data_IF_616919592789
#
_entry.id   IF_616919592789
#
_cell.length_a   1.000
_cell.length_b   1.000
_cell.length_c   1.000
_cell.angle_alpha   90.00
_cell.angle_beta   90.00
_cell.angle_gamma   90.00
#
_symmetry.space_group_name_H-M   'P 1'
#
loop_
_entity.id
_entity.type
_entity.pdbx_description
1 polymer ?
#
# COMPACT_ATOMS: atom_id res chain seq x y z
N UNK A 1 6.75 15.34 -15.55
CA UNK A 1 6.43 16.06 -14.68
C UNK A 1 8.02 16.38 -13.98
N UNK A 2 8.50 17.67 -13.42
CA UNK A 2 9.40 17.87 -12.77
C UNK A 2 9.89 17.22 -11.43
N UNK A 3 8.75 16.59 -10.82
CA UNK A 3 8.87 16.16 -9.84
C UNK A 3 8.56 14.73 -9.94
N UNK A 4 9.50 14.09 -8.81
CA UNK A 4 9.01 12.51 -8.54
C UNK A 4 9.86 11.55 -7.65
N UNK A 5 9.70 10.49 -7.13
CA UNK A 5 10.24 9.84 -6.08
C UNK A 5 11.81 9.92 -6.17
N UNK A 6 12.28 10.73 -5.06
CA UNK A 6 13.71 10.66 -4.36
C UNK A 6 13.94 9.73 -3.18
N UNK A 7 12.91 9.25 -2.75
CA UNK A 7 13.34 7.89 -1.49
C UNK A 7 11.80 7.38 -1.38
N UNK A 8 11.79 6.10 -1.06
CA UNK A 8 11.25 5.30 -0.28
C UNK A 8 11.34 4.53 0.81
N UNK A 9 10.09 3.77 1.59
CA UNK A 9 10.88 3.20 2.56
C UNK A 9 9.46 2.06 3.11
N UNK A 10 9.83 1.04 3.47
CA UNK A 10 8.33 0.15 3.98
C UNK A 10 8.65 -0.35 4.90
N UNK A 11 7.36 -1.06 5.80
CA UNK A 11 7.36 -1.81 6.85
C UNK A 11 6.03 -2.72 7.10
N UNK A 12 6.72 -3.50 7.60
CA UNK A 12 5.49 -4.60 7.80
C UNK A 12 5.35 -5.61 8.76
N UNK A 13 4.75 -5.49 9.60
CA UNK A 13 4.73 -5.92 11.22
C UNK A 13 5.37 -7.52 11.05
N UNK A 14 5.70 -8.06 11.93
CA UNK A 14 6.49 -9.61 12.22
C UNK A 14 5.93 -10.73 12.15
N UNK A 15 4.55 -10.43 13.19
CA UNK A 15 3.69 -11.58 12.97
C UNK A 15 3.15 -12.20 11.84
N UNK A 16 2.76 -13.30 11.65
CA UNK A 16 2.54 -13.99 10.28
C UNK A 16 1.05 -15.02 10.98
N UNK A 17 0.13 -14.88 10.38
CA UNK A 17 -0.93 -16.65 10.74
C UNK A 17 -1.70 -16.67 9.32
N UNK A 18 -1.50 -18.17 9.29
CA UNK A 18 -2.16 -18.63 7.76
C UNK A 18 -3.54 -18.88 7.87
N UNK A 19 -3.64 -19.03 6.66
CA UNK A 19 -5.54 -19.13 6.21
C UNK A 19 -5.99 -20.99 7.10
N UNK A 20 -5.12 -21.41 7.10
CA UNK A 20 -4.99 -23.11 7.90
C UNK A 20 -5.53 -23.06 9.20
N UNK A 21 -4.25 -21.97 9.26
CA UNK A 21 -4.52 -21.77 11.32
C UNK A 21 -5.98 -21.25 11.32
N UNK A 22 -6.31 -19.84 10.59
CA UNK A 22 -7.62 -19.67 10.79
C UNK A 22 -9.05 -20.43 10.35
N UNK A 23 -8.85 -21.42 9.48
CA UNK A 23 -9.70 -22.24 9.06
C UNK A 23 -9.99 -22.77 10.21
N UNK A 24 -8.87 -23.57 11.04
CA UNK A 24 -9.14 -24.46 11.73
C UNK A 24 -9.81 -23.73 13.11
N UNK A 25 -9.75 -22.86 13.01
CA UNK A 25 -10.91 -22.49 14.28
C UNK A 25 -12.06 -22.17 13.50
N UNK A 26 -12.88 -22.21 12.42
CA UNK A 26 -14.13 -21.93 12.08
C UNK A 26 -14.20 -23.51 11.39
N UNK A 27 -13.94 -24.90 11.67
CA UNK A 27 -14.29 -25.57 11.22
C UNK A 27 -14.30 -25.80 9.38
N UNK A 28 -13.41 -24.36 8.69
CA UNK A 28 -13.33 -24.67 7.38
C UNK A 28 -12.16 -25.26 6.53
N UNK A 29 -11.65 -25.70 5.31
CA UNK A 29 -10.94 -25.68 4.50
C UNK A 29 -10.23 -24.54 4.15
N UNK A 30 -9.35 -24.35 6.01
CA UNK A 30 -8.25 -22.89 5.11
C UNK A 30 -7.48 -23.20 4.31
N UNK A 31 -6.66 -24.17 3.54
CA UNK A 31 -5.62 -24.10 2.50
C UNK A 31 -6.24 -23.80 1.37
N UNK A 32 -7.74 -24.29 1.21
CA UNK A 32 -8.59 -24.04 0.26
C UNK A 32 -8.96 -22.72 0.11
N UNK A 33 -9.11 -21.98 1.28
CA UNK A 33 -9.50 -20.44 1.65
C UNK A 33 -8.37 -19.77 0.65
N UNK A 34 -6.97 -20.21 1.28
CA UNK A 34 -4.99 -19.53 1.08
C UNK A 34 -5.42 -19.63 -0.36
N UNK A 35 -5.37 -20.98 -0.89
CA UNK A 35 -5.23 -21.59 -2.23
C UNK A 35 -6.06 -20.09 -3.66
N UNK A 36 -7.43 -20.39 -3.03
CA UNK A 36 -8.76 -19.64 -3.52
C UNK A 36 -8.43 -18.06 -3.69
N UNK A 37 -7.68 -17.41 -2.49
CA UNK A 37 -7.18 -16.40 -2.54
C UNK A 37 -5.48 -16.11 -3.14
N UNK A 38 -4.66 -16.87 -3.37
CA UNK A 38 -3.50 -16.72 -3.52
C UNK A 38 -2.98 -16.32 -2.28
N UNK A 39 -3.00 -16.30 -0.83
CA UNK A 39 -2.58 -16.07 -0.14
C UNK A 39 -2.08 -17.00 0.97
N UNK A 40 -0.74 -16.88 0.91
CA UNK A 40 -0.43 -18.31 2.24
C UNK A 40 -0.07 -18.01 3.36
N UNK A 41 -0.04 -16.44 3.88
CA UNK A 41 -0.01 -15.81 4.99
C UNK A 41 -0.01 -14.46 4.69
N UNK A 42 -0.71 -13.92 5.74
CA UNK A 42 -1.03 -12.75 6.13
C UNK A 42 -0.29 -11.70 7.31
N UNK A 43 0.54 -10.95 7.21
CA UNK A 43 0.88 -10.00 8.82
C UNK A 43 0.08 -9.84 9.51
N UNK A 44 0.36 -9.33 10.63
CA UNK A 44 -0.21 -9.26 11.91
C UNK A 44 0.27 -8.27 13.05
N UNK A 45 -0.25 -7.12 12.90
CA UNK A 45 0.01 -6.30 14.13
C UNK A 45 0.43 -6.67 15.31
N UNK A 46 1.78 -6.03 16.12
CA UNK A 46 1.94 -6.50 17.50
C UNK A 46 0.63 -5.53 18.19
N UNK A 47 0.64 -5.75 19.68
CA UNK A 47 -0.20 -4.89 20.62
C UNK A 47 0.11 -2.97 20.04
N UNK A 48 1.24 -2.98 20.19
CA UNK A 48 2.18 -1.72 20.80
C UNK A 48 2.37 -1.13 18.60
N UNK A 49 1.68 -1.92 18.14
CA UNK A 49 1.80 -1.63 16.34
C UNK A 49 0.34 -1.44 15.50
N UNK A 50 0.41 0.08 15.37
CA UNK A 50 -0.66 1.11 14.72
C UNK A 50 0.05 1.52 13.20
N UNK A 51 -0.89 2.33 12.83
CA UNK A 51 -0.91 2.74 11.37
C UNK A 51 -0.02 4.35 11.38
N UNK A 52 0.14 4.93 12.98
CA UNK A 52 1.40 5.43 13.40
C UNK A 52 2.43 4.78 13.14
N UNK A 53 3.06 4.17 13.94
CA UNK A 53 4.31 3.38 14.21
C UNK A 53 4.73 2.44 13.05
N UNK A 54 3.42 2.10 12.17
CA UNK A 54 3.85 1.60 10.76
C UNK A 54 4.31 2.61 9.81
N UNK A 55 3.38 3.71 10.19
CA UNK A 55 4.01 4.96 9.12
C UNK A 55 5.15 5.40 9.43
N UNK A 56 5.60 5.79 10.76
CA UNK A 56 7.14 6.03 11.41
C UNK A 56 8.14 5.55 10.68
N UNK A 57 7.61 4.00 10.93
CA UNK A 57 9.24 3.06 10.77
C UNK A 57 9.12 2.95 9.47
N UNK A 58 8.11 3.37 8.63
CA UNK A 58 8.37 3.44 6.97
C UNK A 58 9.08 4.45 6.36
N UNK A 59 8.61 5.84 6.73
CA UNK A 59 9.28 6.99 6.89
C UNK A 59 10.50 6.82 7.33
N UNK A 60 11.20 6.59 8.19
CA UNK A 60 12.11 6.54 8.93
C UNK A 60 13.13 5.72 8.15
N UNK A 61 12.81 4.80 7.62
CA UNK A 61 13.83 4.33 6.76
C UNK A 61 14.17 5.19 4.96
N UNK A 62 12.75 5.55 4.74
CA UNK A 62 13.11 6.19 3.34
C UNK A 62 13.63 7.98 3.52
N UNK A 63 13.77 8.28 5.00
CA UNK A 63 14.34 9.43 5.00
C UNK A 63 15.97 9.05 5.28
N UNK A 64 16.19 8.28 6.23
CA UNK A 64 17.71 7.52 6.39
C UNK A 64 18.28 7.33 4.43
N UNK A 65 17.55 6.52 4.24
CA UNK A 65 18.05 6.10 2.47
C UNK A 65 18.17 7.01 1.66
N UNK A 66 17.61 8.19 1.64
CA UNK A 66 17.11 9.40 0.81
C UNK A 66 18.26 11.07 1.57
N UNK A 67 19.02 10.21 2.22
CA UNK A 67 19.74 11.32 3.49
C UNK A 67 18.91 12.57 3.12
N UNK A 68 17.64 12.73 3.65
CA UNK A 68 16.59 13.55 3.44
C UNK A 68 16.87 14.03 5.41
N UNK A 69 16.86 15.69 5.09
CA UNK A 69 16.24 16.11 6.50
C UNK A 69 14.97 16.09 6.72
N UNK A 70 14.61 15.96 7.72
CA UNK A 70 13.07 16.12 8.03
C UNK A 70 12.47 17.21 8.05
N UNK A 71 13.36 18.40 8.39
CA UNK A 71 13.09 19.73 8.03
C UNK A 71 13.05 20.15 7.29
N UNK A 72 13.23 19.37 6.28
CA UNK A 72 13.19 20.25 4.63
C UNK A 72 11.59 19.58 4.14
N UNK A 73 11.12 18.84 4.87
CA UNK A 73 9.46 18.13 4.62
C UNK A 73 8.68 19.34 4.67
N UNK A 74 8.03 19.68 3.82
CA UNK A 74 6.85 21.02 3.73
C UNK A 74 5.50 20.38 3.63
N UNK A 75 5.35 19.08 3.58
CA UNK A 75 4.09 18.65 3.48
C UNK A 75 4.04 16.92 3.56
N UNK A 76 3.10 16.30 4.61
CA UNK A 76 3.08 15.11 5.21
C UNK A 76 1.62 14.65 5.26
N UNK A 77 1.24 13.31 4.24
CA UNK A 77 -0.13 12.84 4.08
C UNK A 77 0.20 11.26 4.44
N UNK A 78 -1.26 10.66 5.25
CA UNK A 78 -0.98 9.71 5.76
C UNK A 78 -2.19 9.35 5.30
N UNK A 79 -2.62 8.00 4.27
CA UNK A 79 -3.64 7.22 3.39
C UNK A 79 -3.67 6.22 4.45
N UNK A 80 -4.88 5.87 5.22
CA UNK A 80 -5.46 4.91 5.86
C UNK A 80 -7.15 4.72 5.38
N UNK A 81 -7.64 3.64 6.03
CA UNK A 81 -8.74 3.68 6.07
C UNK A 81 -9.01 2.87 7.77
N UNK A 82 -7.96 2.77 8.59
CA UNK A 82 -7.83 2.63 9.77
C UNK A 82 -6.73 3.25 10.87
N UNK A 83 -6.67 4.43 10.57
CA UNK A 83 -6.30 5.55 11.46
C UNK A 83 -6.84 5.53 13.07
N UNK A 84 -6.14 5.25 14.06
CA UNK A 84 -6.68 4.89 15.25
C UNK A 84 -7.25 6.01 16.09
N UNK A 85 -7.11 7.16 15.51
CA UNK A 85 -7.95 8.39 16.13
C UNK A 85 -9.38 8.70 14.89
N UNK A 86 -10.51 8.76 15.35
CA UNK A 86 -11.47 9.53 14.43
C UNK A 86 -11.39 11.26 14.49
N UNK A 87 -10.58 11.78 14.93
CA UNK A 87 -10.34 13.48 15.15
C UNK A 87 -8.68 13.83 15.60
N UNK A 88 -7.98 13.02 15.92
CA UNK A 88 -6.43 13.54 15.47
C UNK A 88 -6.07 12.98 14.34
N UNK A 89 -5.02 14.11 13.49
CA UNK A 89 -4.46 13.26 12.45
C UNK A 89 -3.45 12.23 12.67
N UNK A 90 -3.20 11.46 12.01
CA UNK A 90 -1.94 10.26 12.41
C UNK A 90 -0.85 10.91 11.98
N UNK A 91 -0.87 11.64 10.62
CA UNK A 91 -0.24 12.45 9.71
C UNK A 91 1.13 13.40 11.13
N UNK A 92 -0.14 14.08 11.99
CA UNK A 92 0.47 14.79 12.91
C UNK A 92 1.68 14.22 14.02
N UNK A 93 1.22 13.19 14.08
CA UNK A 93 1.89 12.44 15.61
C UNK A 93 2.94 11.72 14.64
N UNK A 94 2.85 11.24 12.93
CA UNK A 94 4.41 11.14 12.15
C UNK A 94 5.53 11.88 12.22
N UNK A 95 5.14 12.95 11.83
CA UNK A 95 5.60 14.26 11.89
C UNK A 95 6.74 14.36 12.41
N UNK A 96 5.63 14.14 13.86
CA UNK A 96 6.42 14.62 15.37
C UNK A 96 7.35 13.63 15.29
N UNK A 97 7.07 12.18 15.70
CA UNK A 97 8.33 11.12 15.45
C UNK A 97 9.41 11.38 14.62
N UNK A 98 9.30 12.02 13.60
CA UNK A 98 10.39 12.23 12.65
C UNK A 98 11.25 13.10 12.54
N UNK A 99 10.58 14.19 13.50
CA UNK A 99 11.56 15.38 13.49
C UNK A 99 10.87 16.44 12.56
N UNK A 100 9.74 16.12 12.00
CA UNK A 100 9.22 17.07 10.56
C UNK A 100 8.41 18.62 10.78
N UNK A 101 8.48 18.53 12.55
CA UNK A 101 7.04 19.67 12.56
C UNK A 101 8.18 20.67 12.87
N UNK A 102 7.82 22.17 13.35
CA UNK A 102 6.46 22.70 12.81
C UNK A 102 6.15 22.86 11.69
N UNK A 103 7.11 23.08 10.51
CA UNK A 103 6.73 24.14 9.06
C UNK A 103 6.63 23.29 7.97
N UNK A 104 5.07 22.51 8.31
CA UNK A 104 4.65 21.71 7.25
C UNK A 104 3.08 21.46 6.98
N UNK A 105 2.82 21.21 6.09
CA UNK A 105 0.92 20.96 5.99
C UNK A 105 0.72 19.54 6.54
N UNK A 106 -0.14 19.25 6.81
CA UNK A 106 0.12 17.59 7.23
C UNK A 106 -1.85 17.11 7.18
N UNK A 107 -2.30 16.27 6.61
CA UNK A 107 -3.33 15.77 6.63
C UNK A 107 -3.46 13.99 6.76
N UNK A 108 -4.75 13.56 6.94
CA UNK A 108 -5.10 12.52 6.79
C UNK A 108 -5.86 11.98 5.46
N UNK A 109 -5.78 11.06 4.76
CA UNK A 109 -6.78 11.09 3.62
C UNK A 109 -7.35 9.42 3.82
N UNK A 110 -8.60 9.94 3.44
CA UNK A 110 -9.68 8.33 3.65
C UNK A 110 -10.18 8.31 1.73
N UNK A 111 -9.85 7.05 1.06
CA UNK A 111 -10.27 6.23 0.17
C UNK A 111 -10.02 5.28 0.18
N UNK A 112 -10.24 4.94 0.91
CA UNK A 112 -10.03 3.17 1.11
C UNK A 112 -8.61 2.66 0.65
N UNK A 113 -8.57 1.83 -0.02
CA UNK A 113 -7.21 1.70 -0.30
C UNK A 113 -6.72 1.99 -1.37
N UNK A 114 -6.85 3.22 -2.02
CA UNK A 114 -6.26 4.33 -2.70
C UNK A 114 -5.58 5.61 -2.20
N UNK A 115 -6.17 5.36 -0.70
CA UNK A 115 -5.50 6.80 -0.04
C UNK A 115 -4.09 6.79 0.17
N UNK A 116 -3.55 6.23 0.02
CA UNK A 116 -2.11 6.65 -0.05
C UNK A 116 -1.93 7.03 -1.82
N UNK A 117 -2.15 6.51 -2.85
CA UNK A 117 -1.58 6.99 -3.96
C UNK A 117 -2.58 8.46 -4.07
N UNK A 118 -3.62 8.84 -3.51
CA UNK A 118 -4.10 10.23 -3.91
C UNK A 118 -3.15 10.80 -3.31
N UNK A 119 -2.80 10.54 -1.84
CA UNK A 119 -1.80 10.85 -1.63
C UNK A 119 -0.52 11.42 -2.28
N UNK A 120 0.11 10.82 -3.04
CA UNK A 120 1.49 10.97 -4.08
C UNK A 120 0.76 11.82 -4.90
N UNK A 121 0.08 12.25 -5.29
CA UNK A 121 -0.76 12.38 -6.09
C UNK A 121 -0.59 14.37 -5.68
N UNK A 122 -1.30 14.34 -4.64
CA UNK A 122 -1.53 15.70 -3.76
C UNK A 122 0.12 16.18 -3.36
N UNK A 123 1.12 15.48 -3.28
CA UNK A 123 2.71 15.63 -2.86
C UNK A 123 3.24 16.04 -4.27
N UNK A 124 3.01 15.61 -5.67
CA UNK A 124 3.07 15.57 -7.10
C UNK A 124 2.98 17.14 -7.13
N UNK A 125 1.69 17.13 -7.11
CA UNK A 125 1.10 18.62 -7.38
C UNK A 125 1.87 20.12 -6.26
N UNK A 126 2.17 19.66 -5.13
CA UNK A 126 2.51 20.63 -4.27
C UNK A 126 3.96 20.72 -4.54
N UNK A 127 5.10 19.70 -4.85
CA UNK A 127 6.62 19.79 -5.43
C UNK A 127 6.06 20.42 -6.56
N UNK A 128 5.48 20.06 -7.87
CA UNK A 128 5.53 20.69 -8.91
C UNK A 128 4.97 22.00 -9.14
N UNK A 129 4.55 22.43 -8.33
CA UNK A 129 4.24 23.93 -8.04
C UNK A 129 5.00 24.92 -7.53
N UNK A 130 6.36 24.09 -6.77
CA UNK A 130 6.97 24.75 -5.83
C UNK A 130 6.48 25.53 -4.40
N UNK A 131 5.41 25.18 -3.80
CA UNK A 131 5.11 25.25 -2.93
C UNK A 131 5.92 24.39 -1.56
N UNK A 132 6.30 23.46 -1.91
CA UNK A 132 7.15 22.39 -1.34
C UNK A 132 8.44 22.10 -1.50
N UNK A 133 9.53 21.75 -0.91
CA UNK A 133 10.60 21.11 -1.18
C UNK A 133 10.23 19.49 -1.61
N UNK A 134 10.14 19.00 -0.12
CA UNK A 134 9.87 17.70 -0.37
C UNK A 134 8.72 17.51 0.65
N UNK A 135 7.38 16.67 0.21
CA UNK A 135 6.37 15.58 -0.16
C UNK A 135 6.24 14.75 0.70
N UNK A 136 6.14 14.61 1.66
CA UNK A 136 5.78 12.73 2.15
C UNK A 136 4.54 12.16 1.83
N UNK A 137 4.06 11.26 1.13
CA UNK A 137 3.12 10.22 0.65
C UNK A 137 3.40 8.85 1.95
N UNK A 138 2.23 8.88 2.63
CA UNK A 138 2.47 7.11 3.12
C UNK A 138 1.42 6.46 3.00
N UNK A 139 1.23 5.51 2.63
CA UNK A 139 -0.22 4.32 2.77
C UNK A 139 0.22 3.29 3.43
N UNK A 140 -0.63 3.41 4.62
CA UNK A 140 -0.73 2.45 6.03
C UNK A 140 -2.13 1.85 5.83
N UNK A 141 -1.86 0.29 6.76
CA UNK A 141 -3.14 0.20 7.46
C UNK A 141 -2.77 -1.07 8.27
N UNK A 142 -3.85 -1.31 9.28
CA UNK A 142 -4.09 -1.94 10.01
C UNK A 142 -5.43 -3.02 9.99
N UNK A 143 -5.70 -2.99 8.79
CA UNK A 143 -7.19 -3.42 8.63
C UNK A 143 -7.65 -4.87 8.90
N UNK A 144 -8.49 -5.07 9.50
CA UNK A 144 -9.22 -6.56 9.79
C UNK A 144 -10.53 -7.15 9.25
N UNK A 145 -10.80 -8.53 8.98
CA UNK A 145 -11.86 -8.84 8.62
C UNK A 145 -12.50 -9.62 9.85
N UNK A 146 -14.05 -9.30 10.08
CA UNK A 146 -14.59 -9.92 11.08
C UNK A 146 -14.10 -11.25 11.72
N UNK A 147 -14.28 -11.81 12.68
CA UNK A 147 -14.22 -13.42 13.10
C UNK A 147 -15.14 -14.27 12.01
N UNK A 148 -14.62 -15.17 11.11
CA UNK A 148 -14.91 -15.93 10.49
C UNK A 148 -15.75 -15.61 8.98
N UNK A 149 -15.26 -13.92 9.03
CA UNK A 149 -15.59 -13.50 7.53
C UNK A 149 -14.39 -13.71 6.35
N UNK A 150 -14.71 -13.92 4.91
CA UNK A 150 -13.82 -14.05 3.90
C UNK A 150 -12.42 -13.19 4.10
N UNK A 151 -12.83 -11.93 4.36
CA UNK A 151 -11.51 -10.43 4.52
C UNK A 151 -10.57 -11.23 5.66
N UNK A 152 -11.23 -11.71 6.48
CA UNK A 152 -10.30 -12.79 7.67
C UNK A 152 -8.89 -13.32 7.06
N UNK A 153 -9.33 -14.07 6.09
CA UNK A 153 -8.54 -14.44 5.12
C UNK A 153 -7.04 -13.83 4.49
N UNK A 154 -7.60 -12.57 4.10
CA UNK A 154 -6.90 -11.47 3.94
C UNK A 154 -6.20 -10.38 3.96
N UNK A 155 -7.25 -9.68 5.10
CA UNK A 155 -7.14 -8.42 5.46
C UNK A 155 -6.17 -8.59 6.63
N UNK A 156 -4.70 -7.38 6.32
CA UNK A 156 -3.79 -7.38 6.86
C UNK A 156 -3.03 -6.24 7.46
N UNK A 157 -1.76 -6.13 7.80
CA UNK A 157 -1.10 -4.50 7.80
C UNK A 157 0.31 -4.13 7.21
N UNK A 158 0.35 -3.32 6.99
CA UNK A 158 2.21 -2.82 6.62
C UNK A 158 1.51 -1.44 6.06
N UNK A 159 2.87 -0.58 5.80
CA UNK A 159 3.04 0.60 5.60
C UNK A 159 3.72 0.83 4.13
N UNK A 160 4.29 2.03 3.63
CA UNK A 160 5.26 2.78 2.70
C UNK A 160 5.13 3.82 2.53
N UNK A 161 6.19 4.61 2.30
CA UNK A 161 6.51 5.90 2.68
C UNK A 161 6.98 6.06 0.75
N UNK A 162 6.41 7.33 0.40
CA UNK A 162 7.11 7.77 -0.29
C UNK A 162 7.64 9.46 -0.46
N UNK A 163 8.99 9.72 -0.35
CA UNK A 163 9.38 11.43 -0.35
C UNK A 163 9.18 11.49 -2.16
N UNK A 164 8.99 12.80 -2.29
CA UNK A 164 8.67 13.52 -3.90
C UNK A 164 9.20 14.45 -3.62
N UNK A 165 10.15 14.61 -4.37
CA UNK A 165 11.14 15.77 -4.61
C UNK A 165 11.25 16.09 -6.02
N UNK A 166 11.96 17.48 -6.01
CA UNK A 166 12.97 17.55 -7.63
C UNK A 166 14.25 17.27 -7.67
N UNK A 167 14.77 17.04 -6.80
CA UNK A 167 16.95 16.99 -6.72
C UNK A 167 16.67 15.29 -6.62
N UNK A 168 17.74 14.63 -7.02
CA UNK A 168 18.27 13.12 -7.07
C UNK A 168 16.95 12.27 -7.30
N UNK A 169 16.06 13.17 -7.98
CA UNK A 169 14.94 11.43 -8.52
C UNK A 169 15.73 10.78 -8.98
N UNK A 170 15.47 9.14 -7.98
CA UNK A 170 15.87 7.96 -8.44
C UNK A 170 14.35 7.14 -9.80
N UNK A 171 13.34 7.88 -9.41
CA UNK A 171 12.26 7.23 -10.73
C UNK A 171 11.05 8.46 -10.68
N UNK A 172 11.00 8.86 -11.98
CA UNK A 172 10.18 9.82 -12.74
C UNK A 172 8.81 9.46 -12.01
N UNK A 173 8.20 10.42 -12.22
CA UNK A 173 6.95 10.59 -12.32
C UNK A 173 6.37 11.33 -13.82
N UNK A 174 6.34 10.54 -15.05
CA UNK A 174 5.92 11.14 -16.34
C UNK A 174 4.17 11.70 -16.15
N UNK A 175 3.56 10.66 -16.18
CA UNK A 175 2.31 11.12 -15.64
C UNK A 175 1.42 9.95 -14.83
N UNK A 176 0.35 10.28 -14.25
CA UNK A 176 -0.92 9.90 -13.37
C UNK A 176 -2.56 10.51 -13.84
N UNK A 177 -2.87 9.63 -14.10
CA UNK A 177 -4.51 9.33 -14.01
C UNK A 177 -5.25 9.48 -12.93
N UNK A 178 -6.84 9.78 -13.01
CA UNK A 178 -7.63 8.59 -12.18
C UNK A 178 -8.88 8.17 -13.25
N UNK A 179 -9.48 7.40 -12.27
CA UNK A 179 -10.93 7.02 -12.73
C UNK A 179 -11.78 7.26 -11.44
N UNK A 180 -12.74 7.69 -11.26
CA UNK A 180 -13.55 7.76 -9.85
C UNK A 180 -14.80 7.38 -10.40
N UNK A 181 -16.01 6.70 -9.84
CA UNK A 181 -16.90 6.38 -9.69
C UNK A 181 -17.66 6.34 -8.08
N UNK A 182 -19.12 6.28 -7.99
CA UNK A 182 -19.75 5.88 -6.15
C UNK A 182 -20.00 4.21 -7.04
N UNK A 183 -19.38 3.43 -6.04
CA UNK A 183 -19.78 1.85 -6.25
C UNK A 183 -20.35 1.47 -4.57
N UNK A 184 -21.33 1.00 -4.36
CA UNK A 184 -21.68 0.27 -3.08
C UNK A 184 -21.00 -0.98 -2.76
N UNK A 185 -19.90 -0.99 -2.82
CA UNK A 185 -18.97 -2.30 -3.23
C UNK A 185 -18.22 -2.65 -1.09
N UNK A 186 -17.70 -1.73 -0.49
CA UNK A 186 -17.15 -1.67 0.14
C UNK A 186 -17.77 -0.44 1.29
N UNK A 187 -17.97 -0.69 2.46
CA UNK A 187 -17.72 0.48 3.72
C UNK A 187 -18.02 0.09 4.48
N UNK A 188 -17.51 1.09 5.66
CA UNK A 188 -17.71 0.77 7.03
C UNK A 188 -18.50 1.95 7.57
N UNK A 189 -19.29 2.35 8.19
CA UNK A 189 -20.17 3.27 9.26
C UNK A 189 -19.42 3.33 10.25
N UNK A 190 -19.82 4.70 10.88
CA UNK A 190 -18.78 5.04 12.14
C UNK A 190 -19.85 3.92 13.14
N UNK A 191 -19.27 3.90 14.04
CA UNK A 191 -19.42 2.45 15.30
C UNK A 191 -19.10 1.26 14.93
N UNK A 192 -19.17 0.64 13.67
CA UNK A 192 -19.03 -0.55 12.88
C UNK A 192 -17.38 -0.98 13.36
N UNK A 193 -16.93 -2.24 13.96
CA UNK A 193 -15.86 -2.27 14.05
C UNK A 193 -15.35 -2.89 12.58
N UNK A 194 -16.20 -3.58 12.11
CA UNK A 194 -15.54 -4.48 10.66
C UNK A 194 -16.18 -3.57 9.79
N UNK A 195 -15.44 -4.32 8.61
CA UNK A 195 -16.16 -3.43 6.90
C UNK A 195 -17.41 -4.55 6.75
N UNK A 196 -17.92 -3.78 5.72
CA UNK A 196 -19.31 -4.57 5.17
C UNK A 196 -18.70 -4.58 3.70
N UNK A 197 -19.24 -5.14 2.72
CA UNK A 197 -18.50 -5.69 1.35
C UNK A 197 -19.88 -6.13 0.69
N UNK A 198 -19.89 -5.77 -0.60
CA UNK A 198 -20.62 -6.42 -1.43
C UNK A 198 -20.75 -7.71 -1.60
N UNK A 199 -19.90 -8.37 -1.84
CA UNK A 199 -19.93 -10.20 -2.11
C UNK A 199 -18.86 -9.80 -3.10
N UNK A 200 -19.25 -10.35 -4.20
CA UNK A 200 -19.07 -11.09 -5.36
C UNK A 200 -18.89 -9.30 -6.35
N UNK A 201 -19.32 -8.65 -6.15
CA UNK A 201 -19.83 -6.81 -6.81
C UNK A 201 -18.19 -6.62 -6.78
N UNK A 202 -17.66 -6.49 -4.92
CA UNK A 202 -16.13 -5.81 -4.90
C UNK A 202 -15.16 -6.26 -6.03
N UNK A 203 -15.42 -7.19 -6.49
CA UNK A 203 -14.60 -8.28 -8.00
C UNK A 203 -14.99 -6.99 -9.18
N UNK A 204 -16.04 -7.91 -9.55
CA UNK A 204 -16.71 -8.03 -10.78
C UNK A 204 -18.22 -6.74 -10.49
N UNK A 205 -18.46 -5.82 -10.85
CA UNK A 205 -17.79 -4.97 -11.68
C UNK A 205 -16.69 -4.51 -10.89
N UNK A 206 -16.49 -3.87 -9.91
CA UNK A 206 -15.91 -2.77 -8.78
C UNK A 206 -14.44 -2.99 -9.45
N UNK A 207 -13.63 -3.69 -8.69
CA UNK A 207 -11.93 -3.36 -8.87
C UNK A 207 -11.74 -3.69 -10.36
N UNK A 208 -12.35 -4.43 -11.18
CA UNK A 208 -11.71 -4.94 -12.38
C UNK A 208 -12.18 -3.99 -13.84
N UNK A 209 -13.14 -3.37 -13.79
CA UNK A 209 -13.93 -1.80 -14.13
C UNK A 209 -12.95 -1.13 -14.01
N UNK A 210 -12.42 -0.64 -12.33
CA UNK A 210 -11.57 0.67 -12.13
C UNK A 210 -10.60 0.48 -12.71
N UNK A 211 -9.93 -0.77 -12.18
CA UNK A 211 -8.02 -0.92 -12.67
C UNK A 211 -8.09 -1.26 -14.02
N UNK A 212 -9.04 -1.88 -15.17
CA UNK A 212 -8.48 -1.64 -16.29
C UNK A 212 -9.05 -0.17 -17.22
N UNK A 213 -10.00 0.20 -16.82
CA UNK A 213 -9.99 1.56 -17.03
C UNK A 213 -8.95 2.64 -17.22
N UNK A 214 -8.81 2.67 -15.65
CA UNK A 214 -7.49 3.44 -15.07
C UNK A 214 -6.28 3.33 -16.12
N UNK A 215 -5.71 1.63 -15.76
CA UNK A 215 -4.59 1.16 -16.89
C UNK A 215 -4.45 1.62 -18.27
N UNK A 216 -5.84 1.77 -18.62
CA UNK A 216 -6.11 1.61 -20.21
C UNK A 216 -5.89 3.59 -20.62
N UNK A 217 -6.61 4.41 -19.52
CA UNK A 217 -6.02 5.89 -20.04
C UNK A 217 -4.87 6.39 -20.08
N UNK A 218 -3.99 5.96 -18.66
CA UNK A 218 -2.91 6.00 -18.51
C UNK A 218 -1.89 5.40 -19.94
N UNK A 219 -1.76 4.06 -20.50
CA UNK A 219 -1.15 3.92 -21.43
C UNK A 219 -1.51 4.67 -22.97
N UNK A 220 -3.11 5.14 -23.04
CA UNK A 220 -3.19 6.06 -24.32
C UNK A 220 -2.80 7.39 -23.94
N UNK A 221 -2.81 7.87 -22.44
CA UNK A 221 -2.29 9.14 -22.04
C UNK A 221 -0.95 10.11 -22.39
N UNK A 222 -0.28 8.71 -22.39
CA UNK A 222 1.61 8.39 -22.68
C UNK A 222 2.04 7.69 -24.10
N UNK A 223 0.94 7.34 -24.67
CA UNK A 223 1.38 6.47 -25.94
C UNK A 223 2.33 5.26 -25.33
N UNK A 224 1.72 4.50 -24.58
CA UNK A 224 2.50 3.13 -24.44
C UNK A 224 1.54 2.12 -24.49
N UNK A 225 2.19 0.92 -24.50
CA UNK A 225 1.47 -0.43 -24.11
C UNK A 225 2.08 -1.15 -22.96
N UNK A 226 1.61 -2.57 -22.50
CA UNK A 226 2.34 -3.82 -21.57
C UNK A 226 3.24 -4.17 -21.95
N UNK A 227 3.99 -3.92 -23.09
CA UNK A 227 5.37 -4.27 -23.54
C UNK A 227 5.87 -3.45 -23.47
N UNK A 228 6.27 -2.31 -23.54
CA UNK A 228 6.63 -1.17 -22.94
C UNK A 228 7.14 -1.14 -21.42
N UNK A 229 6.54 -1.56 -20.30
CA UNK A 229 6.21 -1.50 -18.98
C UNK A 229 7.57 -2.66 -18.48
N UNK A 230 8.45 -2.97 -17.64
CA UNK A 230 9.49 -3.39 -17.57
C UNK A 230 8.41 -3.93 -16.11
N UNK A 231 8.17 -3.42 -15.57
CA UNK A 231 7.29 -4.08 -14.06
C UNK A 231 6.11 -3.36 -14.11
N UNK A 232 4.47 -3.93 -13.61
CA UNK A 232 3.78 -3.56 -13.20
C UNK A 232 2.97 -4.26 -11.91
N UNK A 233 2.95 -2.97 -10.71
CA UNK A 233 1.89 -3.07 -9.88
C UNK A 233 0.50 -2.99 -9.71
N UNK A 234 -0.56 -3.76 -9.37
CA UNK A 234 -1.43 -3.57 -9.58
C UNK A 234 -2.15 -3.32 -7.68
N UNK A 235 -3.33 -2.60 -7.73
CA UNK A 235 -3.52 -2.68 -5.77
C UNK A 235 -4.05 -4.68 -5.80
N UNK A 236 -4.26 -4.75 -4.85
CA UNK A 236 -3.82 -6.31 -4.88
C UNK A 236 -5.02 -6.70 -3.33
N UNK A 237 -5.99 -7.17 -3.28
CA UNK A 237 -6.92 -7.58 -2.32
C UNK A 237 -6.71 -8.74 -2.06
N UNK A 238 -6.24 -9.54 -3.05
CA UNK A 238 -5.70 -11.03 -3.21
C UNK A 238 -4.75 -11.38 -3.87
N UNK A 239 -4.39 -12.46 -3.92
CA UNK A 239 -2.98 -12.47 -4.65
C UNK A 239 -3.47 -12.59 -6.40
N UNK A 240 -4.79 -13.55 -6.34
CA UNK A 240 -5.33 -13.98 -7.34
C UNK A 240 -5.82 -12.24 -8.86
N UNK A 241 -6.54 -11.19 -8.19
CA UNK A 241 -6.83 -10.30 -8.97
C UNK A 241 -6.32 -9.21 -9.82
N UNK A 242 -4.91 -9.10 -9.22
CA UNK A 242 -3.81 -8.56 -9.96
C UNK A 242 -3.09 -9.63 -11.15
N UNK A 243 -3.35 -10.71 -11.05
CA UNK A 243 -2.54 -11.66 -11.71
C UNK A 243 -3.79 -11.46 -13.04
N UNK A 244 -5.12 -11.86 -13.09
CA UNK A 244 -6.34 -11.80 -13.55
C UNK A 244 -6.56 -10.37 -14.55
N UNK A 245 -6.25 -9.46 -13.76
CA UNK A 245 -6.26 -8.24 -14.71
C UNK A 245 -5.08 -8.00 -15.25
N UNK A 246 -3.48 -7.94 -15.00
CA UNK A 246 -2.49 -8.32 -15.61
C UNK A 246 -2.95 -9.15 -16.91
N UNK A 247 -3.16 -10.17 -16.91
CA UNK A 247 -3.48 -11.22 -18.26
C UNK A 247 -4.51 -10.72 -19.13
N UNK A 248 -5.59 -9.96 -18.02
CA UNK A 248 -6.56 -9.10 -19.35
C UNK A 248 -5.91 -7.70 -20.07
N UNK A 249 -5.17 -7.51 -19.44
CA UNK A 249 -4.58 -6.08 -20.09
C UNK A 249 -3.38 -6.37 -21.09
N UNK A 250 -3.02 -7.61 -21.06
CA UNK A 250 -1.49 -8.18 -21.80
C UNK A 250 -0.38 -8.47 -20.84
N UNK A 251 -0.23 -7.80 -19.69
CA UNK A 251 1.11 -8.24 -19.26
C UNK A 251 0.91 -9.61 -18.62
N UNK A 252 2.35 -9.62 -18.74
CA UNK A 252 3.26 -11.23 -18.51
C UNK A 252 3.31 -11.57 -17.12
N UNK A 253 3.63 -12.64 -16.11
CA UNK A 253 3.94 -12.92 -14.88
C UNK A 253 5.36 -12.09 -14.49
N UNK A 254 6.69 -12.40 -15.21
CA UNK A 254 7.46 -11.43 -14.89
C UNK A 254 7.51 -10.38 -14.47
N UNK A 255 6.68 -9.71 -15.73
CA UNK A 255 6.47 -7.90 -15.49
C UNK A 255 5.31 -8.05 -13.92
N UNK A 256 4.83 -8.67 -13.71
CA UNK A 256 3.82 -8.48 -12.21
C UNK A 256 5.08 -9.19 -10.80
N UNK A 257 6.01 -9.89 -11.37
CA UNK A 257 6.33 -10.94 -10.17
C UNK A 257 6.90 -9.59 -8.74
N UNK A 258 7.78 -8.72 -9.20
CA UNK A 258 7.91 -8.09 -7.93
C UNK A 258 6.85 -7.23 -7.60
N UNK A 259 5.63 -6.76 -7.89
CA UNK A 259 4.89 -6.31 -7.86
C UNK A 259 3.95 -7.28 -6.82
N UNK A 260 3.89 -8.25 -7.09
CA UNK A 260 2.83 -8.92 -6.20
C UNK A 260 3.20 -9.65 -4.59
N UNK A 261 2.70 -8.75 -3.99
CA UNK A 261 3.70 -9.13 -2.76
C UNK A 261 2.24 -9.68 -1.49
N UNK A 262 1.05 -9.69 -2.00
CA UNK A 262 0.03 -9.89 -1.31
C UNK A 262 0.36 -11.88 -0.82
N UNK A 263 0.56 -12.26 -1.84
CA UNK A 263 0.57 -13.71 -1.48
C UNK A 263 1.09 -14.49 -0.29
N UNK A 264 2.33 -13.23 0.78
CA UNK A 264 3.53 -13.55 1.61
C UNK A 264 3.16 -12.86 2.90
N UNK A 265 2.51 -11.98 2.32
CA UNK A 265 1.82 -10.64 3.76
C UNK A 265 0.70 -10.24 3.97
N UNK A 266 -0.51 -10.90 3.30
CA UNK A 266 -2.15 -10.20 3.00
C UNK A 266 -1.92 -9.17 2.27
N UNK A 267 -3.25 -8.58 2.36
CA UNK A 267 -4.02 -7.71 1.75
C UNK A 267 -3.48 -6.01 3.11
N UNK A 268 -2.05 -5.28 2.38
CA UNK A 268 -2.23 -4.65 3.08
C UNK A 268 -3.27 -3.21 2.93
N UNK A 269 -4.22 -2.80 2.14
CA UNK A 269 -5.09 -2.34 1.93
C UNK A 269 -4.17 -1.10 1.08
N UNK A 270 -4.24 0.29 1.73
CA UNK A 270 -3.91 1.57 1.67
C UNK A 270 -2.34 1.31 1.05
N UNK A 271 -1.65 0.47 1.36
CA UNK A 271 -0.06 0.11 1.30
C UNK A 271 -0.30 -0.64 0.38
N UNK A 272 -1.25 -1.49 0.18
CA UNK A 272 -0.85 -2.99 -0.45
C UNK A 272 -0.09 -2.25 -2.18
N UNK A 273 -0.49 -1.47 -3.08
CA UNK A 273 0.04 -1.00 -4.36
C UNK A 273 1.66 -0.40 -3.85
N UNK A 274 1.81 0.10 -2.94
CA UNK A 274 2.80 1.25 -2.38
C UNK A 274 4.21 0.20 -1.92
N UNK A 275 3.60 -0.91 -1.02
CA UNK A 275 4.79 -1.66 -0.57
C UNK A 275 4.93 -2.48 -1.93
N UNK A 276 3.92 -2.98 -2.98
CA UNK A 276 4.82 -3.72 -4.21
C UNK A 276 5.53 -2.41 -5.27
N UNK A 277 5.56 -1.11 -5.11
CA UNK A 277 5.80 -0.06 -5.83
C UNK A 277 7.23 -0.56 -4.93
N UNK A 278 7.47 -0.34 -3.56
CA UNK A 278 8.74 -0.29 -3.23
C UNK A 278 9.76 -1.59 -3.32
N UNK A 279 9.04 -2.59 -3.33
CA UNK A 279 9.56 -3.89 -4.07
C UNK A 279 10.05 -4.31 -5.57
N UNK A 280 9.58 -3.32 -6.26
CA UNK A 280 9.46 -3.24 -7.54
C UNK A 280 11.11 -2.28 -7.62
N UNK A 281 11.00 -0.65 -7.00
CA UNK A 281 12.89 -0.12 -6.55
C UNK A 281 13.24 -0.65 -6.37
N UNK A 282 12.84 -2.07 -5.35
CA UNK A 282 14.28 -2.40 -4.08
C UNK A 282 15.00 -3.02 -5.57
N UNK A 283 14.11 -3.26 -6.98
CA UNK A 283 14.90 -4.64 -8.05
C UNK A 283 15.46 -3.84 -9.03
N UNK A 284 14.41 -2.56 -9.12
CA UNK A 284 14.83 -1.99 -10.56
C UNK A 284 15.97 -1.47 -10.84
N UNK A 285 16.46 -1.58 -12.12
CA UNK A 285 17.73 -0.73 -12.74
C UNK A 285 17.62 0.56 -13.52
N UNK A 286 18.10 0.97 -13.84
CA UNK A 286 17.73 2.37 -14.68
C UNK A 286 17.04 2.29 -16.30
N UNK A 287 16.11 3.29 -16.28
CA UNK A 287 15.29 3.33 -17.34
C UNK A 287 14.27 2.37 -17.78
N UNK A 288 14.18 1.96 -16.45
CA UNK A 288 12.77 0.71 -16.68
C UNK A 288 11.85 1.48 -16.02
N UNK A 289 10.77 1.36 -16.86
CA UNK A 289 9.30 2.00 -16.93
C UNK A 289 8.61 0.92 -15.82
N UNK A 290 7.81 1.18 -15.08
CA UNK A 290 7.03 0.89 -13.78
C UNK A 290 5.56 1.44 -14.32
N UNK A 291 4.75 0.86 -14.35
CA UNK A 291 2.95 0.90 -14.03
C UNK A 291 2.46 0.48 -12.94
N UNK A 292 2.37 1.41 -12.12
CA UNK A 292 1.17 1.51 -10.62
C UNK A 292 -0.17 1.85 -10.82
N UNK A 293 -1.01 0.51 -10.81
CA UNK A 293 -2.66 1.06 -10.28
C UNK A 293 -3.25 0.63 -9.20
N UNK A 294 -3.54 1.84 -8.62
CA UNK A 294 -3.64 1.73 -6.94
C UNK A 294 -5.69 1.05 -7.26
N UNK A 295 -6.60 1.12 -6.63
CA UNK A 295 -7.74 0.96 -6.92
C UNK A 295 -8.14 1.00 -4.97
N UNK A 296 -9.46 1.36 -4.53
CA UNK A 296 -9.86 1.98 -3.52
C UNK A 296 -11.24 1.95 -3.65
N UNK A 297 -11.85 0.62 -3.05
CA UNK A 297 -13.75 0.33 -3.05
C UNK A 297 -14.31 1.47 -2.62
N UNK A 298 -15.57 2.07 -3.37
CA UNK A 298 -16.47 3.03 -3.26
C UNK A 298 -16.57 3.30 -4.54
N UNK A 299 -16.00 3.93 -5.17
CA UNK A 299 -14.92 3.23 -6.09
C UNK A 299 -13.78 4.39 -6.64
N UNK A 300 -12.29 4.12 -6.75
CA UNK A 300 -11.72 4.68 -7.59
C UNK A 300 -10.87 3.75 -7.81
N UNK A 301 -9.59 4.67 -8.94
CA UNK A 301 -8.16 4.19 -9.34
C UNK A 301 -7.09 5.25 -9.41
N UNK A 302 -6.40 5.01 -9.16
CA UNK A 302 -5.10 6.24 -9.63
C UNK A 302 -4.23 5.35 -10.48
N UNK A 303 -3.72 5.50 -11.51
CA UNK A 303 -2.69 4.95 -12.39
C UNK A 303 -1.31 5.71 -12.91
N UNK A 304 -0.17 5.87 -12.60
CA UNK A 304 1.17 6.22 -12.52
C UNK A 304 1.66 5.33 -13.44
N UNK A 305 2.03 6.23 -14.80
CA UNK A 305 3.65 5.90 -15.73
C UNK A 305 4.95 6.68 -14.59
N UNK A 306 5.59 5.53 -14.64
CA UNK A 306 7.23 5.88 -13.87
C UNK A 306 7.92 5.69 -14.73
N UNK A 307 9.70 5.97 -14.37
CA UNK A 307 10.45 5.85 -14.89
C UNK A 307 11.61 5.87 -14.01
N UNK A 308 12.20 4.92 -13.73
CA UNK A 308 13.64 5.04 -12.98
C UNK A 308 14.85 5.68 -13.66
N UNK A 309 15.64 6.28 -12.47
CA UNK A 309 16.75 7.40 -13.20
C UNK A 309 17.94 6.16 -13.19
N UNK A 310 19.28 7.00 -13.97
CA UNK A 310 20.75 6.46 -13.22
C UNK A 310 21.02 7.19 -11.44
N UNK A 311 20.06 7.52 -11.26
CA UNK A 311 20.17 7.94 -9.35
C UNK A 311 19.75 6.62 -8.65
N UNK A 312 19.19 5.73 -9.47
CA UNK A 312 18.87 4.06 -8.47
C UNK A 312 20.09 3.39 -8.22
N UNK A 313 20.85 3.65 -8.94
CA UNK A 313 22.11 2.38 -9.03
C UNK A 313 22.72 3.18 -7.56
N UNK A 314 23.24 4.47 -7.51
CA UNK A 314 23.40 5.09 -6.21
C UNK A 314 22.63 5.21 -4.90
N UNK A 315 21.24 4.68 -5.07
CA UNK A 315 20.05 4.81 -4.09
C UNK A 315 21.14 4.23 -3.01
N UNK A 316 20.95 4.45 -1.83
CA UNK A 316 21.33 3.59 -0.60
C UNK A 316 20.24 2.99 -0.48
N UNK A 317 19.75 1.36 -0.69
CA UNK A 317 19.15 0.22 -0.42
C UNK A 317 19.21 -0.56 0.62
N UNK A 318 20.42 -0.40 1.32
CA UNK A 318 21.33 -1.37 2.30
C UNK A 318 20.73 -1.08 3.79
N UNK A 319 20.17 0.55 4.19
CA UNK A 319 19.21 1.28 5.18
C UNK A 319 18.56 0.02 5.50
N UNK A 320 17.74 -0.19 6.57
CA UNK A 320 16.32 -0.60 6.58
C UNK A 320 16.67 -2.25 6.24
N UNK A 321 15.40 -2.21 6.16
CA UNK A 321 15.17 -4.07 5.27
C UNK A 321 14.32 -3.71 3.72
N UNK A 322 15.06 -4.54 2.82
CA UNK A 322 13.92 -4.33 1.63
C UNK A 322 13.20 -5.31 1.95
N UNK A 323 11.89 -5.41 0.62
CA UNK A 323 10.64 -5.35 0.91
C UNK A 323 10.66 -6.81 0.78
N UNK A 324 11.85 -8.06 0.36
CA UNK A 324 11.79 -9.39 0.01
C UNK A 324 11.97 -9.67 1.27
N UNK A 325 12.67 -8.76 2.53
CA UNK A 325 13.05 -9.19 3.78
C UNK A 325 11.30 -10.34 4.82
N UNK A 326 10.75 -8.94 4.50
CA UNK A 326 9.42 -9.10 4.75
C UNK A 326 8.46 -10.08 3.85
N UNK A 327 8.83 -10.59 3.13
CA UNK A 327 7.89 -11.04 1.94
C UNK A 327 8.15 -12.76 2.88
N UNK A 328 9.78 -13.14 3.04
CA UNK A 328 10.02 -14.20 3.16
C UNK A 328 10.59 -14.80 4.89
N UNK A 329 10.45 -13.74 5.71
CA UNK A 329 10.56 -13.73 7.11
C UNK A 329 9.29 -13.11 8.14
N UNK A 330 9.50 -14.12 9.06
CA UNK A 330 8.09 -13.86 10.16
C UNK A 330 8.10 -14.68 10.49
N UNK A 331 7.32 -14.68 12.12
CA UNK A 331 6.87 -15.24 13.10
C UNK A 331 5.53 -16.03 13.19
N UNK A 332 5.55 -17.24 12.94
CA UNK A 332 3.86 -17.48 12.69
C UNK A 332 3.20 -17.43 14.33
N UNK A 333 2.05 -17.69 14.51
CA UNK A 333 1.08 -16.98 15.55
C UNK A 333 0.04 -17.70 15.46
N UNK A 334 -0.48 -18.86 16.74
CA UNK A 334 -1.93 -19.68 16.75
C UNK A 334 -2.30 -18.15 16.53
N UNK A 335 -4.11 -18.65 16.34
CA UNK A 335 -5.05 -17.80 16.21
C UNK A 335 -5.41 -16.96 17.54
N UNK A 336 -5.71 -17.86 18.58
CA UNK A 336 -5.63 -17.38 19.86
C UNK A 336 -4.68 -15.75 19.94
N UNK A 337 -3.30 -16.31 19.92
CA UNK A 337 -2.44 -15.21 19.80
C UNK A 337 -2.90 -14.06 18.86
N UNK A 338 -3.17 -14.16 17.87
CA UNK A 338 -4.13 -13.40 16.63
C UNK A 338 -4.99 -12.56 17.34
N UNK A 339 -6.16 -13.31 17.43
CA UNK A 339 -7.23 -12.65 18.57
C UNK A 339 -6.86 -12.16 19.38
N UNK A 340 -6.39 -12.31 20.57
CA UNK A 340 -5.65 -10.96 21.34
C UNK A 340 -5.42 -9.97 20.94
N UNK A 341 -4.33 -10.17 20.35
CA UNK A 341 -3.34 -8.96 19.79
C UNK A 341 -4.44 -8.07 19.00
N UNK A 342 -5.38 -8.40 18.15
CA UNK A 342 -6.37 -7.76 17.78
C UNK A 342 -8.03 -7.34 18.30
N UNK A 343 -7.73 -7.78 19.69
CA UNK A 343 -8.99 -7.51 20.33
C UNK A 343 -10.27 -8.10 20.05
N UNK A 344 -9.90 -9.26 19.27
CA UNK A 344 -11.43 -9.85 19.60
C UNK A 344 -11.82 -10.74 20.09
N UNK A 345 -11.16 -10.89 21.19
CA UNK A 345 -11.17 -11.54 22.78
C UNK A 345 -11.51 -10.76 23.83
N UNK A 346 -12.26 -10.56 24.07
CA UNK A 346 -13.27 -9.38 25.46
C UNK A 346 -12.24 -10.02 26.09
N UNK A 347 -11.64 -9.88 27.12
CA UNK A 347 -11.20 -9.66 28.38
C UNK A 347 -12.06 -9.01 29.45
N UNK A 348 -13.20 -9.86 30.48
CA UNK A 348 -13.80 -9.25 31.14
C UNK A 348 -12.88 -8.56 31.94
N UNK A 349 -13.40 -7.07 32.03
CA UNK A 349 -12.90 -6.39 33.40
C UNK A 349 -11.68 -5.07 32.84
N UNK A 350 -11.66 -4.61 31.53
CA UNK A 350 -11.14 -3.53 31.07
C UNK A 350 -11.82 -2.63 30.86
#
# INVERSE_FOLDING_TARGET
>A
MEAGIVSYGAYVPRYRITPTEIGRVWGVDGEAMGLGLNVRRKSVPAPDEDTITISTEALRTALVRGAIDPQQIGALYVGSESHPYAVKPTATVVAQAVGATPNLTAADFEFACKAGTAAIQTCLGLVGAGMVTYGVAIGTDTSQGAPGDALEYSASAGGAAFVIGKDRVICRVNRTVSYTTDTPDFWRREGQKYPSHGGRFTGEPAYFRHVTECAHRIMEAVGTTPKDYRHVVFHQPNGKFPQRVGKQLGFTEPQMRYGLVTPSIGNTYSAAALIGLANVLDHAGPGEKILVVGYGSGAGSDAFDLETTDAIDSYEKVYGRPVEYYLEKGVEISYAVYAKFRGKINMGGS
#
